data_IF_068370540079
#
_entry.id   IF_068370540079
#
_cell.length_a   1.000
_cell.length_b   1.000
_cell.length_c   1.000
_cell.angle_alpha   90.00
_cell.angle_beta   90.00
_cell.angle_gamma   90.00
#
_symmetry.space_group_name_H-M   'P 1'
#
loop_
_entity.id
_entity.type
_entity.pdbx_description
1 polymer ?
#
# COMPACT_ATOMS: atom_id res chain seq x y z
N UNK A 1 32.61 9.99 18.39
CA UNK A 1 31.06 9.51 19.11
C UNK A 1 30.30 9.46 18.11
N UNK A 2 29.77 8.21 17.94
CA UNK A 2 28.97 7.60 16.80
C UNK A 2 27.91 7.15 16.83
N UNK A 3 26.34 8.26 17.15
CA UNK A 3 25.10 8.04 17.08
C UNK A 3 24.29 6.73 16.26
N UNK A 4 24.79 5.93 16.19
CA UNK A 4 23.86 4.85 15.52
C UNK A 4 22.22 5.40 15.13
N UNK A 5 22.16 5.74 14.59
CA UNK A 5 20.72 5.99 13.88
C UNK A 5 19.35 4.61 14.35
N UNK A 6 18.42 5.22 15.36
CA UNK A 6 18.05 3.83 15.79
C UNK A 6 16.87 3.45 14.49
N UNK A 7 17.41 2.34 13.93
CA UNK A 7 16.08 1.95 13.23
C UNK A 7 15.13 1.47 13.37
N UNK A 8 14.51 2.61 13.10
CA UNK A 8 12.75 2.51 13.29
C UNK A 8 12.04 1.48 12.78
N UNK A 9 11.69 0.40 13.34
CA UNK A 9 10.92 -1.14 12.89
C UNK A 9 9.81 -0.24 12.76
N UNK A 10 9.28 0.05 11.50
CA UNK A 10 7.41 0.33 11.48
C UNK A 10 7.09 -0.61 11.95
N UNK A 11 6.26 -0.09 13.47
CA UNK A 11 5.33 -0.60 13.56
C UNK A 11 3.74 -0.49 12.52
N UNK A 12 3.74 -1.69 11.70
CA UNK A 12 2.55 -2.31 10.86
C UNK A 12 1.47 -1.35 11.78
N UNK A 13 0.92 -0.50 11.52
CA UNK A 13 -0.20 -0.43 12.20
C UNK A 13 -1.61 -1.48 11.95
N UNK A 14 -2.50 -1.68 12.86
CA UNK A 14 -3.06 -2.70 12.60
C UNK A 14 -3.25 -2.87 12.00
N UNK A 15 -2.97 -3.92 11.03
CA UNK A 15 -3.65 -4.20 9.81
C UNK A 15 -5.01 -4.78 10.16
N UNK A 16 -6.14 -4.12 9.41
CA UNK A 16 -7.51 -4.70 9.80
C UNK A 16 -7.54 -5.44 9.38
N UNK A 17 -7.95 -7.07 10.01
CA UNK A 17 -8.45 -8.55 9.33
C UNK A 17 -9.60 -8.33 8.70
N UNK A 18 -9.23 -8.78 7.62
CA UNK A 18 -10.98 -8.97 7.00
C UNK A 18 -11.70 -10.09 7.97
N UNK A 19 -12.97 -9.33 8.43
CA UNK A 19 -13.68 -10.13 9.24
C UNK A 19 -14.81 -10.85 8.34
N UNK A 20 -14.49 -10.65 7.51
CA UNK A 20 -15.76 -11.64 6.50
C UNK A 20 -15.19 -11.68 4.93
N UNK A 21 -15.24 -13.19 4.76
CA UNK A 21 -14.74 -13.67 3.52
C UNK A 21 -14.85 -12.61 1.58
N UNK A 22 -16.43 -12.01 2.21
CA UNK A 22 -16.42 -11.11 0.60
C UNK A 22 -15.42 -10.17 0.92
N UNK A 23 -15.22 -9.69 2.04
CA UNK A 23 -14.26 -8.49 1.87
C UNK A 23 -12.54 -9.00 1.19
N UNK A 24 -12.42 -10.25 1.43
CA UNK A 24 -11.73 -10.22 0.23
C UNK A 24 -11.25 -10.70 -0.87
N UNK A 25 -12.94 -11.00 -1.77
CA UNK A 25 -13.39 -10.77 -2.69
C UNK A 25 -14.12 -9.56 -3.46
N UNK A 26 -14.03 -8.31 -2.31
CA UNK A 26 -14.72 -6.99 -2.67
C UNK A 26 -13.57 -6.31 -3.73
N UNK A 27 -13.92 -6.38 -4.73
CA UNK A 27 -13.69 -5.22 -5.66
C UNK A 27 -13.47 -3.89 -5.25
N UNK A 28 -12.20 -3.69 -5.19
CA UNK A 28 -11.88 -2.41 -4.11
C UNK A 28 -11.38 -1.23 -4.49
N UNK A 29 -11.65 0.07 -4.63
CA UNK A 29 -11.18 1.20 -5.02
C UNK A 29 -9.98 0.97 -3.96
N UNK A 30 -8.96 1.63 -4.52
CA UNK A 30 -7.46 1.68 -3.90
C UNK A 30 -7.07 3.22 -4.76
N UNK A 31 -6.32 3.80 -3.76
CA UNK A 31 -4.98 4.76 -4.29
C UNK A 31 -4.34 4.79 -3.60
N UNK A 32 -3.26 4.54 -4.47
CA UNK A 32 -1.87 4.23 -4.37
C UNK A 32 -0.59 6.07 -3.75
N UNK A 33 -0.42 6.19 -3.14
CA UNK A 33 0.79 7.45 -3.15
C UNK A 33 1.71 7.36 -3.39
N UNK A 34 2.42 7.91 -4.41
CA UNK A 34 4.20 8.14 -4.58
C UNK A 34 4.55 6.92 -6.07
N UNK A 35 5.25 8.18 -7.35
CA UNK A 35 5.53 7.58 -8.48
C UNK A 35 6.85 7.08 -8.47
N UNK A 36 7.62 6.36 -7.65
CA UNK A 36 8.20 5.62 -7.52
C UNK A 36 8.10 3.94 -8.47
N UNK A 37 9.13 3.50 -8.49
CA UNK A 37 8.86 2.26 -8.53
C UNK A 37 8.15 0.89 -8.14
N UNK A 38 7.88 0.95 -6.61
CA UNK A 38 7.34 0.67 -5.64
C UNK A 38 5.77 0.59 -5.78
N UNK A 39 5.21 1.79 -5.96
CA UNK A 39 4.07 2.65 -6.39
C UNK A 39 3.66 2.18 -7.50
N UNK A 40 4.54 1.57 -8.45
CA UNK A 40 3.91 1.45 -10.07
C UNK A 40 4.30 -0.43 -9.80
N UNK A 41 4.44 -1.17 -9.05
CA UNK A 41 4.35 -2.71 -8.76
C UNK A 41 2.96 -2.54 -7.89
N UNK A 42 2.64 -2.25 -6.79
CA UNK A 42 1.43 -2.07 -5.93
C UNK A 42 -0.17 -1.87 -6.89
N UNK A 43 0.25 -1.02 -7.75
CA UNK A 43 -1.13 -0.24 -7.85
C UNK A 43 -1.56 -1.34 -9.38
N UNK A 44 -0.25 -2.38 -9.75
CA UNK A 44 -0.27 -3.00 -11.18
C UNK A 44 -0.96 -4.16 -10.81
N UNK A 45 -0.37 -4.92 -9.63
CA UNK A 45 -1.17 -6.11 -8.70
C UNK A 45 -2.09 -5.85 -8.38
N UNK A 46 -2.42 -5.13 -7.64
CA UNK A 46 -4.12 -4.15 -7.31
C UNK A 46 -4.88 -4.90 -8.37
N UNK A 47 -4.71 -4.31 -9.47
CA UNK A 47 -5.48 -4.23 -10.57
C UNK A 47 -5.47 -5.36 -11.42
N UNK A 48 -4.39 -6.51 -11.10
CA UNK A 48 -4.25 -7.78 -11.61
C UNK A 48 -5.48 -8.84 -10.85
N UNK A 49 -5.74 -8.08 -9.03
CA UNK A 49 -6.78 -8.96 -8.62
C UNK A 49 -8.27 -8.24 -8.74
N UNK A 50 -8.19 -7.77 -9.83
CA UNK A 50 -9.45 -6.90 -10.21
C UNK A 50 -10.40 -5.65 -9.31
N UNK A 51 -9.11 -5.21 -8.30
CA UNK A 51 -9.47 -3.99 -7.95
C UNK A 51 -9.38 -2.61 -8.71
N UNK A 52 -10.21 -1.27 -8.58
CA UNK A 52 -10.20 0.05 -9.01
C UNK A 52 -8.95 0.65 -8.33
N UNK A 53 -7.81 0.33 -9.13
CA UNK A 53 -6.61 1.04 -8.73
C UNK A 53 -6.13 2.60 -9.05
N UNK A 54 -6.38 3.03 -8.56
CA UNK A 54 -5.76 4.51 -9.24
C UNK A 54 -4.21 5.22 -8.57
N UNK A 55 -3.46 5.73 -9.27
CA UNK A 55 -1.75 6.53 -8.72
C UNK A 55 -2.52 7.15 -8.82
N UNK A 56 -1.82 8.48 -7.80
CA UNK A 56 -1.48 9.98 -7.57
C UNK A 56 -0.09 10.27 -7.03
N UNK A 57 0.62 11.21 -7.26
CA UNK A 57 1.79 11.43 -6.93
C UNK A 57 1.18 12.62 -7.16
N UNK A 58 2.18 13.62 -6.27
CA UNK A 58 2.33 15.10 -6.66
C UNK A 58 4.05 15.47 -6.98
N UNK A 59 3.39 15.87 -8.01
CA UNK A 59 5.04 16.18 -8.91
C UNK A 59 5.14 17.90 -8.16
N UNK A 60 6.40 17.78 -7.25
CA UNK A 60 7.17 18.66 -6.78
C UNK A 60 7.63 19.37 -7.77
#
# INVERSE_FOLDING_TARGET
MFLSPLRAIPTSAPAQRPTHPSQLASFMNITVIGAGSPGLVTAACLAEFGHDARRFDVAA
#
